data_IF_106156953123
#
_entry.id   IF_106156953123
#
_cell.length_a   1.000
_cell.length_b   1.000
_cell.length_c   1.000
_cell.angle_alpha   90.00
_cell.angle_beta   90.00
_cell.angle_gamma   90.00
#
_symmetry.space_group_name_H-M   'P 1'
#
loop_
_entity.id
_entity.type
_entity.pdbx_description
1 polymer ?
#
# COMPACT_ATOMS: atom_id res chain seq x y z
N UNK A 1 47.29 -33.42 4.56
CA UNK A 1 46.22 -34.44 5.66
C UNK A 1 46.19 -33.30 7.05
N UNK A 2 44.94 -32.27 6.47
CA UNK A 2 44.14 -32.61 7.80
C UNK A 2 44.40 -31.81 8.81
N UNK A 3 43.44 -30.55 8.97
CA UNK A 3 42.92 -29.92 10.29
C UNK A 3 41.59 -28.93 9.60
N UNK A 4 40.44 -29.18 9.39
CA UNK A 4 39.60 -28.50 9.21
C UNK A 4 38.75 -28.37 10.69
N UNK A 5 37.93 -27.26 10.95
CA UNK A 5 37.37 -27.26 12.16
C UNK A 5 37.72 -25.64 12.53
N UNK A 6 36.83 -24.58 12.55
CA UNK A 6 34.97 -25.01 12.58
C UNK A 6 34.51 -23.48 11.85
N UNK A 7 33.83 -24.07 11.30
CA UNK A 7 32.51 -23.33 10.31
C UNK A 7 31.35 -23.62 11.24
N UNK A 8 30.83 -22.78 12.01
CA UNK A 8 29.29 -23.07 12.53
C UNK A 8 28.26 -22.59 12.03
N UNK A 9 26.92 -23.46 11.66
CA UNK A 9 26.01 -23.54 11.08
C UNK A 9 24.75 -22.39 11.40
N UNK A 10 24.74 -21.92 10.19
CA UNK A 10 23.37 -21.78 10.12
C UNK A 10 22.50 -22.50 10.24
N UNK A 11 21.60 -22.33 10.86
CA UNK A 11 19.97 -23.30 10.41
C UNK A 11 18.31 -22.82 11.10
N UNK A 12 17.62 -22.65 10.18
CA UNK A 12 16.50 -21.96 10.39
C UNK A 12 15.47 -22.21 11.17
N UNK A 13 14.76 -20.97 11.46
CA UNK A 13 13.44 -21.09 12.29
C UNK A 13 12.46 -22.39 12.40
N UNK A 14 12.17 -22.96 13.60
CA UNK A 14 10.67 -22.99 13.84
C UNK A 14 9.78 -21.85 14.91
N UNK A 15 8.67 -21.46 14.64
CA UNK A 15 8.17 -20.19 15.32
C UNK A 15 7.56 -20.54 16.79
N UNK A 16 8.30 -21.74 17.76
CA UNK A 16 7.48 -22.22 18.84
C UNK A 16 8.56 -22.07 20.06
N UNK A 17 10.18 -21.71 20.26
CA UNK A 17 11.25 -22.12 20.86
C UNK A 17 11.45 -20.54 21.86
N UNK A 18 11.08 -19.71 21.43
CA UNK A 18 11.22 -18.27 21.41
C UNK A 18 11.53 -17.97 22.62
N UNK A 19 11.10 -18.33 23.95
CA UNK A 19 11.91 -17.67 24.92
C UNK A 19 12.54 -18.51 25.73
N UNK A 20 12.88 -19.87 25.66
CA UNK A 20 13.68 -20.66 26.20
C UNK A 20 15.00 -20.35 25.34
N UNK A 21 15.53 -20.21 24.26
CA UNK A 21 16.82 -19.59 23.47
C UNK A 21 17.39 -18.57 23.95
N UNK A 22 16.19 -17.35 24.04
CA UNK A 22 16.37 -15.92 24.67
C UNK A 22 17.93 -16.07 26.20
N UNK A 23 17.03 -17.06 27.11
CA UNK A 23 17.69 -16.63 28.31
C UNK A 23 19.52 -17.77 28.12
N UNK A 24 19.66 -18.45 27.42
CA UNK A 24 20.53 -19.18 27.51
C UNK A 24 21.52 -18.45 25.92
N UNK A 25 21.02 -17.99 25.53
CA UNK A 25 21.96 -16.74 24.59
C UNK A 25 22.48 -15.68 25.47
N UNK A 26 21.98 -14.56 25.74
CA UNK A 26 21.94 -13.71 27.10
C UNK A 26 22.73 -14.32 28.31
N UNK A 27 22.56 -15.69 28.83
CA UNK A 27 23.12 -16.34 29.83
C UNK A 27 24.57 -16.54 29.69
N UNK A 28 25.31 -17.30 28.04
CA UNK A 28 26.57 -17.33 27.35
C UNK A 28 26.81 -15.87 26.92
N UNK A 29 26.60 -15.15 26.84
CA UNK A 29 26.88 -13.79 26.72
C UNK A 29 27.78 -12.89 27.48
N UNK A 30 27.01 -12.92 28.84
CA UNK A 30 26.91 -12.40 30.07
C UNK A 30 28.36 -13.31 30.64
N UNK A 31 28.01 -14.25 30.72
CA UNK A 31 29.38 -15.44 31.29
C UNK A 31 30.71 -14.87 30.08
N UNK A 32 30.66 -14.71 28.36
CA UNK A 32 32.10 -14.49 27.64
C UNK A 32 32.19 -13.07 28.44
N UNK A 33 31.09 -12.09 27.86
CA UNK A 33 31.67 -10.68 28.47
C UNK A 33 31.62 -10.29 29.56
N UNK A 34 31.59 -11.32 30.89
CA UNK A 34 31.59 -10.96 32.16
C UNK A 34 32.86 -9.99 32.59
N UNK A 35 33.85 -9.74 32.07
CA UNK A 35 34.94 -9.71 32.64
C UNK A 35 35.62 -8.03 31.64
N UNK A 36 34.85 -7.73 30.74
CA UNK A 36 34.85 -6.77 30.26
C UNK A 36 34.68 -5.23 30.56
N UNK A 37 35.24 -4.69 29.95
CA UNK A 37 35.12 -2.95 31.29
C UNK A 37 34.29 -2.63 30.03
N UNK A 38 33.08 -1.97 30.90
CA UNK A 38 32.12 -1.72 30.21
C UNK A 38 32.13 0.03 29.75
N UNK A 39 32.77 0.39 31.04
CA UNK A 39 33.09 1.83 30.47
C UNK A 39 33.84 2.52 29.23
N UNK A 40 34.82 1.39 28.23
CA UNK A 40 35.28 1.17 27.28
C UNK A 40 34.33 1.18 25.95
N UNK A 41 33.11 0.54 26.57
CA UNK A 41 32.46 0.25 25.53
C UNK A 41 32.09 1.75 25.26
N UNK A 42 32.29 2.94 24.57
CA UNK A 42 31.51 4.48 24.99
C UNK A 42 30.79 4.55 24.31
N UNK A 43 30.33 3.84 23.29
CA UNK A 43 28.85 3.58 22.16
C UNK A 43 27.95 2.91 22.95
N UNK A 44 28.36 2.23 23.90
CA UNK A 44 26.71 1.72 24.52
C UNK A 44 26.18 0.15 23.66
N UNK A 45 27.00 0.29 22.69
CA UNK A 45 27.39 -0.92 21.42
C UNK A 45 28.17 -1.77 21.38
N UNK A 46 28.45 -3.33 21.80
CA UNK A 46 29.28 -4.10 21.32
C UNK A 46 28.98 -5.17 20.42
N UNK A 47 29.34 -5.35 19.39
CA UNK A 47 29.11 -6.14 18.08
C UNK A 47 29.04 -7.49 18.58
N UNK A 48 29.98 -7.84 19.17
CA UNK A 48 30.12 -9.29 19.33
C UNK A 48 29.36 -10.25 20.59
N UNK A 49 28.89 -8.63 21.09
CA UNK A 49 27.81 -9.11 22.52
C UNK A 49 26.46 -9.39 21.70
N UNK A 50 25.99 -8.83 20.68
CA UNK A 50 24.63 -9.07 20.33
C UNK A 50 24.11 -10.13 18.77
N UNK A 51 23.10 -10.73 18.71
CA UNK A 51 22.46 -10.99 17.98
C UNK A 51 22.48 -9.92 16.64
N UNK A 52 23.42 -11.10 15.23
CA UNK A 52 22.90 -9.88 13.81
C UNK A 52 22.01 -11.09 13.00
N UNK A 53 20.94 -9.92 13.17
CA UNK A 53 19.59 -10.01 11.97
C UNK A 53 20.44 -9.66 10.66
N UNK A 54 21.39 -8.80 10.44
CA UNK A 54 21.87 -8.86 8.74
C UNK A 54 23.30 -8.29 9.56
N UNK A 55 24.09 -8.12 8.00
CA UNK A 55 25.25 -8.25 7.92
C UNK A 55 25.40 -6.56 8.52
N UNK A 56 25.46 -6.35 9.44
CA UNK A 56 25.31 -4.73 9.93
C UNK A 56 26.77 -3.95 9.28
N UNK A 57 27.70 -4.26 9.36
CA UNK A 57 28.91 -4.03 8.43
C UNK A 57 28.75 -3.55 6.37
N UNK A 58 27.71 -3.84 6.49
CA UNK A 58 27.79 -3.64 5.16
C UNK A 58 27.60 -2.21 4.76
N UNK A 59 26.43 -1.47 6.08
CA UNK A 59 25.60 -0.57 6.16
C UNK A 59 26.49 0.78 6.84
N UNK A 60 27.58 0.62 6.37
CA UNK A 60 28.35 1.87 6.87
C UNK A 60 28.30 3.30 6.38
N UNK A 61 27.41 3.48 5.70
CA UNK A 61 27.46 4.61 5.09
C UNK A 61 27.91 5.21 3.54
N UNK A 62 27.81 4.07 3.02
CA UNK A 62 28.73 4.02 1.71
C UNK A 62 27.90 3.11 0.75
N UNK A 63 27.56 3.19 -0.06
CA UNK A 63 26.30 2.69 -1.40
C UNK A 63 27.24 1.44 -1.82
N UNK A 64 26.53 0.19 -2.13
CA UNK A 64 27.61 -0.58 -2.48
C UNK A 64 25.84 -2.26 -3.19
N UNK A 65 26.36 -2.70 -4.15
CA UNK A 65 25.28 -3.91 -4.76
C UNK A 65 24.91 -4.93 -3.35
N UNK A 66 24.95 -4.51 -1.92
CA UNK A 66 24.52 -5.87 -1.34
C UNK A 66 23.90 -5.43 -0.31
N UNK A 67 23.37 -3.72 0.30
CA UNK A 67 23.56 -3.14 1.10
C UNK A 67 22.28 -1.87 1.23
N UNK A 68 21.46 -2.27 0.56
CA UNK A 68 20.04 -2.11 -0.08
C UNK A 68 19.45 -1.80 1.23
N UNK A 69 18.21 -1.11 1.35
CA UNK A 69 17.72 -0.67 2.90
C UNK A 69 16.44 -0.62 2.52
N UNK A 70 15.61 -1.88 2.62
CA UNK A 70 14.13 -1.63 2.52
C UNK A 70 13.85 -1.72 4.11
N UNK A 71 12.88 -1.72 4.09
CA UNK A 71 12.09 -1.98 5.56
C UNK A 71 12.60 -3.20 6.35
N UNK A 72 12.56 -4.29 5.96
CA UNK A 72 13.03 -5.45 6.56
C UNK A 72 14.09 -5.23 6.80
N UNK A 73 15.27 -4.48 6.07
CA UNK A 73 16.49 -4.55 6.36
C UNK A 73 16.82 -3.62 7.63
N UNK A 74 15.86 -2.53 7.15
CA UNK A 74 16.29 -1.85 8.39
C UNK A 74 15.74 -1.76 9.60
N UNK A 75 14.76 -2.56 9.99
CA UNK A 75 14.04 -3.27 11.26
C UNK A 75 15.19 -4.44 11.53
N UNK A 76 15.94 -5.08 10.89
CA UNK A 76 17.11 -5.85 11.37
C UNK A 76 18.07 -5.11 11.08
N UNK A 77 18.63 -3.96 11.19
CA UNK A 77 19.54 -3.46 11.89
C UNK A 77 19.30 -2.92 12.93
N UNK A 78 18.21 -2.22 13.00
CA UNK A 78 17.85 -1.55 14.11
C UNK A 78 17.66 -2.88 15.23
N UNK A 79 17.18 -4.08 15.23
CA UNK A 79 17.26 -5.60 16.06
C UNK A 79 18.95 -5.84 16.42
N UNK A 80 19.47 -5.60 15.52
CA UNK A 80 21.04 -6.04 15.73
C UNK A 80 21.34 -4.92 16.61
N UNK A 81 21.39 -4.08 16.30
CA UNK A 81 21.91 -2.39 17.63
C UNK A 81 21.36 -2.64 19.06
N UNK A 82 19.82 -3.22 18.51
CA UNK A 82 19.35 -3.11 20.22
C UNK A 82 20.30 -4.50 21.38
N UNK A 83 20.38 -5.76 20.26
CA UNK A 83 20.31 -6.93 20.96
C UNK A 83 22.72 -6.27 21.23
N UNK A 84 22.99 -5.79 20.55
CA UNK A 84 24.34 -5.41 20.78
C UNK A 84 24.43 -4.59 22.14
N UNK A 85 23.70 -3.81 23.10
CA UNK A 85 23.89 -3.55 23.86
C UNK A 85 24.45 -3.92 25.17
N UNK A 86 25.49 -3.25 26.21
CA UNK A 86 26.08 -3.03 26.37
C UNK A 86 26.59 -1.98 27.63
N UNK A 87 26.52 -2.28 28.72
CA UNK A 87 26.16 -1.15 30.49
C UNK A 87 25.19 -0.39 30.28
N UNK A 88 24.87 0.60 30.35
CA UNK A 88 24.07 1.77 30.57
C UNK A 88 24.08 3.31 29.42
N UNK A 89 25.08 3.43 28.68
CA UNK A 89 25.33 4.36 27.72
C UNK A 89 24.33 4.27 26.36
N UNK A 90 23.92 2.54 26.27
CA UNK A 90 22.86 2.76 25.61
C UNK A 90 21.42 2.70 25.79
N UNK A 91 21.31 2.67 27.27
CA UNK A 91 20.01 2.31 28.41
C UNK A 91 18.76 3.26 27.56
N UNK A 92 18.84 4.53 27.15
CA UNK A 92 17.92 5.44 26.03
C UNK A 92 17.28 4.57 24.67
N UNK A 93 18.06 3.70 24.43
CA UNK A 93 17.68 3.07 23.08
C UNK A 93 15.82 2.65 23.40
N UNK A 94 15.35 3.05 22.36
CA UNK A 94 13.35 2.68 22.51
C UNK A 94 13.58 0.89 22.05
N UNK A 95 13.44 0.36 22.80
CA UNK A 95 12.39 -0.99 22.59
C UNK A 95 12.28 -1.20 21.18
N UNK A 96 12.40 -2.54 20.30
CA UNK A 96 12.04 -2.38 18.87
C UNK A 96 10.57 -2.77 18.57
N UNK A 97 9.69 -3.38 19.40
CA UNK A 97 8.60 -3.24 19.83
C UNK A 97 7.67 -1.91 19.24
N UNK A 98 8.42 -0.95 19.95
CA UNK A 98 7.64 0.93 20.71
C UNK A 98 8.26 1.37 19.46
N UNK A 99 9.37 1.28 18.41
CA UNK A 99 9.82 1.50 17.05
C UNK A 99 9.03 0.90 16.21
N UNK A 100 8.69 -0.24 15.76
CA UNK A 100 8.50 -1.06 14.80
C UNK A 100 6.48 -0.56 14.75
N UNK A 101 6.00 -0.17 15.82
CA UNK A 101 4.97 0.36 15.93
C UNK A 101 5.15 1.96 15.36
N UNK A 102 5.49 2.90 15.57
CA UNK A 102 5.97 3.95 14.78
C UNK A 102 6.09 4.34 13.61
N UNK A 103 6.52 2.85 12.89
CA UNK A 103 7.29 2.64 11.37
C UNK A 103 6.35 2.25 10.59
N UNK A 104 4.79 1.47 11.80
CA UNK A 104 3.83 1.22 10.93
C UNK A 104 3.24 2.42 9.85
N UNK A 105 3.33 2.47 9.22
CA UNK A 105 2.45 3.85 8.03
C UNK A 105 0.88 4.04 9.28
N UNK A 106 1.58 4.99 9.78
CA UNK A 106 0.63 5.84 10.23
C UNK A 106 -0.72 5.97 9.15
N UNK A 107 -1.96 5.08 9.15
CA UNK A 107 -2.71 4.40 8.32
C UNK A 107 -3.32 6.05 7.62
N UNK A 108 -2.28 5.64 6.14
CA UNK A 108 -2.10 6.60 4.87
C UNK A 108 -2.57 7.88 5.15
N UNK A 109 -1.14 8.75 6.03
CA UNK A 109 -2.25 10.09 6.15
C UNK A 109 -2.74 10.78 5.02
N UNK A 110 -3.64 11.58 4.87
CA UNK A 110 -4.12 11.33 3.45
C UNK A 110 -3.84 12.97 2.68
N UNK A 111 -2.08 13.43 3.40
CA UNK A 111 -1.21 14.59 3.31
C UNK A 111 0.31 14.02 2.70
N UNK A 112 0.59 12.77 2.56
CA UNK A 112 2.17 12.17 2.63
C UNK A 112 1.90 10.46 1.92
N UNK A 113 2.60 10.52 0.90
CA UNK A 113 2.54 9.22 0.21
C UNK A 113 3.51 8.71 0.82
N UNK A 114 4.67 8.92 0.79
CA UNK A 114 6.13 8.32 1.42
C UNK A 114 6.78 9.18 2.55
N UNK A 115 7.03 8.05 4.03
CA UNK A 115 7.55 8.94 4.78
C UNK A 115 9.14 7.62 4.50
N UNK A 116 10.33 8.68 5.03
CA UNK A 116 11.29 7.72 4.96
C UNK A 116 11.55 7.65 7.04
N UNK A 117 12.43 6.48 6.86
CA UNK A 117 12.80 6.53 8.54
C UNK A 117 14.42 5.98 8.15
N UNK A 118 15.33 6.91 9.31
CA UNK A 118 16.42 6.96 9.00
C UNK A 118 17.41 6.20 10.18
N UNK A 119 18.29 5.57 10.11
CA UNK A 119 18.79 5.17 11.58
C UNK A 119 20.54 5.55 11.48
N UNK A 120 21.12 6.57 12.05
CA UNK A 120 22.54 6.40 12.10
C UNK A 120 23.16 6.01 13.75
N UNK A 121 23.91 5.07 14.27
CA UNK A 121 24.63 4.82 15.06
C UNK A 121 25.81 4.72 14.77
N UNK A 122 27.04 5.04 15.98
CA UNK A 122 28.16 4.08 15.96
C UNK A 122 28.14 3.38 17.16
N UNK A 123 28.68 2.18 16.71
CA UNK A 123 28.88 0.71 17.51
C UNK A 123 30.29 0.35 17.90
N UNK A 124 30.76 -0.15 18.85
CA UNK A 124 32.24 -1.25 19.00
C UNK A 124 32.67 -1.76 18.51
N UNK A 125 33.48 -2.24 18.32
CA UNK A 125 33.42 -3.42 17.87
C UNK A 125 35.27 -4.08 18.49
N UNK A 126 35.57 -5.31 18.64
CA UNK A 126 36.80 -5.84 19.26
C UNK A 126 37.70 -5.58 17.74
N UNK A 127 38.67 -5.13 17.84
CA UNK A 127 40.16 -5.08 17.00
C UNK A 127 40.19 -6.42 16.41
N UNK A 128 40.44 -6.45 15.28
CA UNK A 128 41.27 -7.99 14.32
C UNK A 128 42.35 -8.58 15.06
N UNK A 129 42.83 -7.82 15.59
CA UNK A 129 44.86 -7.73 16.00
C UNK A 129 43.99 -7.79 17.65
N UNK A 130 43.10 -7.69 18.48
CA UNK A 130 42.94 -7.18 20.15
C UNK A 130 43.68 -8.37 20.95
N UNK A 131 43.71 -9.68 20.21
CA UNK A 131 44.32 -10.75 21.07
C UNK A 131 45.79 -10.57 21.02
N UNK A 132 46.13 -10.62 19.78
CA UNK A 132 47.92 -10.61 19.46
C UNK A 132 48.34 -9.56 19.87
N UNK A 133 47.63 -8.50 19.97
CA UNK A 133 48.56 -7.11 20.40
C UNK A 133 48.38 -7.14 22.19
N UNK A 134 47.59 -8.13 22.46
CA UNK A 134 47.50 -7.95 24.09
C UNK A 134 46.36 -7.06 24.75
N UNK A 135 45.83 -6.28 23.72
CA UNK A 135 44.67 -5.63 24.60
C UNK A 135 43.64 -6.36 24.70
N UNK A 136 43.18 -7.75 24.83
CA UNK A 136 42.33 -8.64 25.10
C UNK A 136 43.33 -9.94 26.08
N UNK A 137 42.58 -10.38 26.90
CA UNK A 137 43.20 -11.94 27.40
C UNK A 137 41.65 -12.73 27.27
N UNK A 138 42.08 -13.83 26.86
CA UNK A 138 40.78 -15.28 27.15
C UNK A 138 40.95 -16.00 27.85
N UNK A 139 40.37 -16.73 28.86
CA UNK A 139 40.92 -17.56 29.65
C UNK A 139 39.12 -18.15 30.53
N UNK A 140 39.02 -19.82 29.91
CA UNK A 140 37.99 -19.86 30.15
C UNK A 140 36.91 -19.65 29.76
N UNK A 141 36.69 -19.34 28.47
CA UNK A 141 35.78 -18.57 27.42
C UNK A 141 35.59 -17.53 28.16
N UNK A 142 35.79 -16.47 28.95
CA UNK A 142 36.26 -15.00 29.71
C UNK A 142 36.85 -14.20 28.41
N UNK A 143 36.55 -13.34 28.38
CA UNK A 143 37.32 -12.09 27.16
C UNK A 143 37.66 -11.42 28.92
N UNK A 144 38.44 -10.25 28.83
CA UNK A 144 38.98 -9.89 29.91
C UNK A 144 39.37 -8.47 29.21
N UNK A 145 39.25 -7.09 29.44
CA UNK A 145 40.24 -6.29 28.99
C UNK A 145 41.29 -5.54 29.75
N UNK A 146 42.70 -5.59 29.11
CA UNK A 146 43.69 -4.86 29.59
C UNK A 146 43.99 -3.94 30.12
N UNK A 147 44.34 -3.64 31.43
CA UNK A 147 44.24 -2.21 31.88
C UNK A 147 45.09 -1.09 30.99
N UNK A 148 45.05 -0.08 30.70
CA UNK A 148 45.56 1.08 29.58
C UNK A 148 45.71 0.84 28.35
N UNK A 149 44.71 -0.14 28.07
CA UNK A 149 44.18 -1.18 27.02
C UNK A 149 43.57 -0.55 25.99
N UNK A 150 42.93 -0.18 24.97
CA UNK A 150 41.98 -0.13 24.61
C UNK A 150 41.93 -1.34 22.96
N UNK A 151 40.75 -2.27 22.93
CA UNK A 151 40.60 -2.97 22.57
C UNK A 151 39.87 -3.33 21.51
N UNK A 152 38.59 -1.73 21.23
CA UNK A 152 37.53 -1.91 20.19
C UNK A 152 37.86 -0.63 19.42
N UNK A 153 37.33 -0.69 17.90
CA UNK A 153 37.57 -0.10 17.01
C UNK A 153 35.77 0.66 16.80
N UNK A 154 35.66 1.77 16.80
CA UNK A 154 34.51 2.59 16.33
C UNK A 154 34.16 2.31 15.02
N UNK A 155 32.88 1.56 14.94
CA UNK A 155 32.28 1.76 13.17
C UNK A 155 30.72 2.27 13.41
N UNK A 156 30.08 2.48 12.34
CA UNK A 156 29.19 3.21 11.79
C UNK A 156 28.23 2.09 11.42
N UNK A 157 26.70 2.04 11.60
CA UNK A 157 25.64 1.80 10.77
C UNK A 157 25.09 2.58 10.36
N UNK A 158 24.11 2.94 9.26
CA UNK A 158 23.61 3.94 8.36
C UNK A 158 22.79 3.37 7.43
N UNK A 159 21.17 3.72 7.43
CA UNK A 159 20.10 3.00 6.71
C UNK A 159 18.92 4.32 6.95
N UNK A 160 18.51 4.47 5.37
CA UNK A 160 17.32 5.04 5.44
C UNK A 160 16.81 4.59 4.69
N UNK A 161 15.39 3.87 4.78
CA UNK A 161 14.51 3.10 3.85
C UNK A 161 12.60 4.13 4.05
N UNK A 162 12.47 4.14 3.05
CA UNK A 162 10.86 4.38 2.37
C UNK A 162 10.32 3.42 3.24
N UNK A 163 9.33 3.69 3.66
CA UNK A 163 8.16 2.85 4.89
C UNK A 163 7.30 2.22 3.66
N UNK A 164 7.33 2.49 3.27
CA UNK A 164 5.86 2.00 1.84
C UNK A 164 7.05 1.49 0.80
N UNK A 165 6.92 0.25 -0.64
CA UNK A 165 8.13 -0.06 -1.44
C UNK A 165 7.37 0.44 -3.02
N UNK A 166 6.29 0.25 -2.65
CA UNK A 166 5.28 0.35 -4.00
C UNK A 166 3.79 2.01 -3.88
N UNK A 167 4.33 2.80 -5.15
CA UNK A 167 3.74 3.94 -5.36
C UNK A 167 3.07 3.70 -6.64
N UNK A 168 1.82 4.48 -6.95
CA UNK A 168 0.93 4.80 -7.94
C UNK A 168 0.83 6.23 -8.50
N UNK A 169 0.70 6.14 -9.42
CA UNK A 169 0.15 7.62 -9.91
C UNK A 169 1.98 8.13 -10.54
N UNK A 170 1.39 9.71 -10.65
CA UNK A 170 3.02 10.05 -11.23
C UNK A 170 3.67 10.99 -10.45
N UNK A 171 3.21 11.58 -9.99
CA UNK A 171 3.61 12.60 -8.37
C UNK A 171 3.55 12.11 -7.17
N UNK A 172 4.52 12.35 -6.33
CA UNK A 172 4.39 11.77 -4.91
C UNK A 172 5.08 12.90 -4.00
N UNK A 173 4.26 12.69 -2.65
CA UNK A 173 4.60 13.41 -1.97
C UNK A 173 6.03 12.53 -0.84
N UNK A 174 7.14 13.20 -0.68
CA UNK A 174 8.10 11.99 0.32
C UNK A 174 7.94 13.40 1.28
N UNK A 175 8.47 12.48 2.50
CA UNK A 175 8.88 13.16 3.49
C UNK A 175 9.91 12.32 4.71
N UNK A 176 10.63 13.08 5.47
CA UNK A 176 11.49 12.65 6.71
C UNK A 176 11.20 13.42 7.87
N UNK A 177 10.36 12.56 8.71
CA UNK A 177 9.72 13.57 10.07
C UNK A 177 11.09 13.15 10.86
N UNK A 178 11.12 14.20 11.23
CA UNK A 178 12.55 13.87 12.90
C UNK A 178 12.09 13.18 13.68
N UNK A 179 10.95 12.71 14.04
CA UNK A 179 10.56 11.87 14.90
C UNK A 179 11.22 10.47 14.37
N UNK A 180 11.40 10.11 12.89
CA UNK A 180 11.75 8.80 12.52
C UNK A 180 13.34 9.02 12.11
N UNK A 181 14.09 9.58 12.57
CA UNK A 181 15.26 9.67 12.96
C UNK A 181 15.49 9.22 13.82
N UNK A 182 16.48 8.31 14.05
CA UNK A 182 16.94 7.42 15.12
C UNK A 182 18.36 7.44 15.30
N UNK A 183 19.01 8.12 16.38
CA UNK A 183 20.55 8.22 16.42
C UNK A 183 21.11 8.16 18.01
N UNK A 184 22.24 7.36 17.83
CA UNK A 184 23.65 7.91 19.31
C UNK A 184 24.28 8.70 19.30
N UNK A 185 24.49 9.65 18.15
CA UNK A 185 25.10 10.89 17.83
C UNK A 185 25.10 12.19 18.43
N UNK A 186 25.58 13.16 18.56
CA UNK A 186 25.55 14.40 18.60
C UNK A 186 25.57 15.46 17.56
N UNK A 187 26.26 14.86 16.27
CA UNK A 187 26.83 15.40 15.31
C UNK A 187 25.70 16.26 14.62
N UNK A 188 25.90 17.39 14.30
CA UNK A 188 25.08 18.50 14.20
C UNK A 188 24.38 17.44 12.34
N UNK A 189 23.09 17.92 12.08
CA UNK A 189 23.01 17.39 10.90
C UNK A 189 22.81 18.73 9.72
N UNK A 190 23.92 18.83 8.99
CA UNK A 190 24.20 19.90 8.32
C UNK A 190 23.00 20.03 6.71
N UNK A 191 23.38 19.26 6.25
CA UNK A 191 22.14 18.74 4.83
C UNK A 191 21.59 16.97 4.90
N UNK A 192 20.13 17.25 4.30
CA UNK A 192 19.93 15.96 3.56
C UNK A 192 19.93 16.08 2.07
N UNK A 193 20.52 15.01 1.52
CA UNK A 193 19.98 14.88 0.27
C UNK A 193 19.55 13.94 -0.18
N UNK A 194 18.56 13.93 -1.37
CA UNK A 194 18.30 12.44 -2.04
C UNK A 194 17.93 12.74 -3.67
N UNK A 195 18.65 11.76 -4.05
CA UNK A 195 18.30 11.43 -5.49
C UNK A 195 17.25 10.73 -5.92
N UNK A 196 16.21 10.89 -6.38
CA UNK A 196 14.77 9.91 -6.14
C UNK A 196 14.72 9.17 -7.63
N UNK A 197 15.72 8.91 -8.48
CA UNK A 197 15.51 8.31 -9.70
C UNK A 197 14.86 9.09 -10.89
N UNK A 198 14.61 10.16 -10.61
CA UNK A 198 13.73 11.13 -11.44
C UNK A 198 14.03 12.02 -12.29
N UNK A 199 15.11 11.70 -12.58
CA UNK A 199 16.41 12.36 -13.68
C UNK A 199 17.23 13.77 -13.50
N UNK A 200 16.51 14.47 -11.83
CA UNK A 200 16.98 15.64 -11.26
C UNK A 200 18.42 14.87 -10.27
N UNK A 201 18.74 14.31 -9.78
CA UNK A 201 19.59 13.53 -8.89
C UNK A 201 19.76 14.01 -8.19
N UNK A 202 20.53 14.39 -7.00
CA UNK A 202 20.71 14.75 -5.58
C UNK A 202 19.95 16.10 -5.03
N UNK A 203 18.59 16.03 -4.61
CA UNK A 203 17.70 17.16 -4.41
C UNK A 203 17.81 17.25 -2.90
N UNK A 204 18.12 19.12 -2.38
CA UNK A 204 18.45 19.00 -1.36
C UNK A 204 16.77 18.81 -0.39
N UNK A 205 16.91 18.63 0.67
CA UNK A 205 15.37 18.06 1.51
C UNK A 205 15.53 18.59 2.91
N UNK A 206 14.62 18.80 3.20
CA UNK A 206 14.44 19.28 5.25
C UNK A 206 13.78 18.15 5.91
N UNK A 207 13.95 18.15 7.17
CA UNK A 207 13.15 17.06 8.25
C UNK A 207 11.75 18.05 7.82
N UNK A 208 10.79 16.93 8.14
CA UNK A 208 8.92 17.40 8.26
C UNK A 208 8.66 18.69 7.54
N UNK A 209 9.32 18.54 6.19
CA UNK A 209 9.34 19.39 5.07
C UNK A 209 8.67 18.21 3.85
N UNK A 210 7.25 18.43 3.54
CA UNK A 210 7.31 18.01 1.99
C UNK A 210 7.75 18.06 1.20
N UNK A 211 8.46 16.54 0.12
CA UNK A 211 9.06 16.84 -0.97
C UNK A 211 7.82 16.11 -1.90
N UNK A 212 7.77 17.15 -3.22
CA UNK A 212 6.52 16.39 -4.19
C UNK A 212 7.92 15.88 -5.48
N UNK A 213 7.83 14.79 -6.21
CA UNK A 213 8.67 14.20 -6.29
C UNK A 213 7.68 13.64 -8.11
N UNK A 214 7.99 14.18 -9.29
CA UNK A 214 6.94 13.53 -10.22
C UNK A 214 7.85 12.55 -11.29
N UNK A 215 7.48 11.36 -11.34
CA UNK A 215 8.05 10.69 -12.63
C UNK A 215 7.12 10.70 -13.97
N UNK A 216 8.01 10.32 -15.13
CA UNK A 216 7.39 10.60 -16.14
C UNK A 216 7.31 8.92 -16.89
N UNK A 217 8.17 7.52 -15.81
CA UNK A 217 7.80 6.21 -16.08
C UNK A 217 7.74 5.44 -15.58
N UNK A 218 6.95 4.24 -15.02
CA UNK A 218 7.15 3.74 -13.73
C UNK A 218 8.28 2.81 -14.03
N UNK A 219 8.26 1.33 -13.09
CA UNK A 219 9.47 0.71 -12.67
C UNK A 219 9.98 1.09 -11.19
N UNK A 220 11.40 -0.10 -11.22
CA UNK A 220 11.83 0.20 -10.06
C UNK A 220 12.52 1.69 -9.80
N UNK A 221 12.68 2.29 -8.74
CA UNK A 221 13.81 3.64 -9.16
C UNK A 221 14.32 3.62 -7.76
N UNK A 222 15.26 3.60 -7.64
CA UNK A 222 16.55 3.45 -6.54
C UNK A 222 17.39 4.82 -6.04
N UNK A 223 16.63 4.82 -4.60
CA UNK A 223 16.54 6.08 -4.23
C UNK A 223 17.91 6.56 -3.40
N UNK A 224 18.35 7.09 -3.42
CA UNK A 224 19.61 7.02 -3.22
C UNK A 224 19.95 8.45 -1.97
N UNK A 225 20.31 8.08 -0.99
CA UNK A 225 20.13 9.19 0.27
C UNK A 225 21.39 9.34 0.48
N UNK A 226 21.38 10.81 0.69
CA UNK A 226 22.72 11.76 1.67
C UNK A 226 23.01 12.15 2.89
N UNK A 227 23.51 11.98 4.10
CA UNK A 227 23.43 12.71 5.06
C UNK A 227 24.72 13.58 5.37
N UNK A 228 24.84 14.81 5.62
CA UNK A 228 26.00 15.66 5.28
C UNK A 228 26.34 15.72 7.17
N UNK A 229 27.41 15.73 7.81
CA UNK A 229 27.05 15.96 9.22
C UNK A 229 28.27 16.89 9.29
N UNK A 230 28.11 18.02 9.96
CA UNK A 230 28.90 19.39 10.33
C UNK A 230 30.35 18.85 11.36
N UNK A 231 31.54 18.77 10.90
CA UNK A 231 32.62 18.55 11.48
C UNK A 231 32.62 16.70 11.27
N UNK A 232 32.18 15.94 10.67
CA UNK A 232 31.72 14.50 10.48
C UNK A 232 31.38 13.79 9.17
N UNK A 233 31.10 12.93 9.31
CA UNK A 233 31.00 12.14 7.80
C UNK A 233 29.77 12.63 7.02
N UNK A 234 30.33 12.25 5.65
CA UNK A 234 29.02 12.07 4.84
C UNK A 234 28.38 10.59 4.95
N UNK A 235 26.96 10.35 4.68
CA UNK A 235 26.31 9.25 4.86
C UNK A 235 25.78 9.04 3.78
N UNK A 236 26.12 7.54 3.02
CA UNK A 236 25.02 7.51 2.12
C UNK A 236 24.36 6.27 2.03
N UNK A 237 22.92 5.95 2.00
CA UNK A 237 22.38 5.03 2.18
C UNK A 237 21.15 4.82 0.87
N UNK A 238 20.58 3.77 0.32
CA UNK A 238 20.80 3.35 -0.81
C UNK A 238 18.93 2.65 -0.66
N UNK A 239 17.84 2.70 -1.81
CA UNK A 239 16.42 2.20 -0.87
C UNK A 239 15.61 1.99 -2.64
N UNK A 240 15.08 0.80 -2.96
CA UNK A 240 14.24 0.69 -3.75
C UNK A 240 12.74 0.62 -3.71
N UNK A 241 12.09 1.65 -4.36
CA UNK A 241 10.53 1.63 -4.29
C UNK A 241 9.98 1.25 -5.99
N UNK A 242 9.30 0.75 -6.13
CA UNK A 242 8.73 0.62 -7.48
C UNK A 242 7.60 1.41 -7.80
N UNK A 243 7.66 2.46 -8.28
CA UNK A 243 6.61 3.46 -9.14
C UNK A 243 5.64 2.54 -10.33
N UNK A 244 4.79 2.59 -10.42
CA UNK A 244 3.59 2.44 -11.31
C UNK A 244 3.31 3.13 -11.82
N UNK A 245 3.42 4.15 -12.81
CA UNK A 245 3.31 4.99 -13.28
C UNK A 245 1.70 4.97 -14.33
N UNK A 246 1.17 5.98 -13.49
CA UNK A 246 0.03 6.34 -14.26
C UNK A 246 0.40 7.82 -14.77
N UNK A 247 0.37 7.84 -16.39
CA UNK A 247 0.07 9.37 -16.51
C UNK A 247 -1.19 10.17 -16.02
N UNK A 248 -0.88 11.43 -15.61
CA UNK A 248 -1.98 12.47 -14.97
C UNK A 248 -2.88 12.39 -16.27
N UNK A 249 -3.30 11.55 -16.32
CA UNK A 249 -4.78 12.02 -16.87
C UNK A 249 -6.40 11.74 -16.16
N UNK A 250 -6.68 11.83 -15.33
CA UNK A 250 -7.69 11.77 -14.65
C UNK A 250 -7.99 10.98 -13.78
N UNK A 251 -8.84 10.82 -12.56
CA UNK A 251 -8.84 10.19 -11.51
C UNK A 251 -9.99 9.11 -11.61
N UNK A 252 -10.78 8.84 -11.05
CA UNK A 252 -11.93 7.92 -11.38
C UNK A 252 -13.04 8.70 -12.20
N UNK A 253 -12.97 8.23 -13.45
CA UNK A 253 -13.16 9.09 -14.44
C UNK A 253 -14.91 8.98 -14.75
N UNK A 254 -15.43 8.32 -14.15
CA UNK A 254 -17.29 8.66 -13.62
C UNK A 254 -17.50 9.29 -12.15
N UNK A 255 -17.57 10.54 -12.68
CA UNK A 255 -17.59 11.49 -11.31
C UNK A 255 -18.58 12.15 -11.52
N UNK A 256 -19.80 12.18 -12.24
CA UNK A 256 -21.15 13.15 -12.81
C UNK A 256 -20.63 14.46 -13.29
N UNK A 257 -19.89 14.36 -13.55
CA UNK A 257 -19.14 15.28 -14.37
C UNK A 257 -19.87 15.21 -16.29
N UNK A 258 -21.14 16.39 -16.12
CA UNK A 258 -21.55 15.87 -17.67
C UNK A 258 -22.99 15.67 -17.25
N UNK A 259 -22.76 14.38 -16.79
CA UNK A 259 -24.15 13.45 -16.47
C UNK A 259 -25.68 14.25 -17.09
N UNK A 260 -26.44 13.33 -17.40
CA UNK A 260 -27.98 13.92 -17.77
C UNK A 260 -28.50 13.27 -16.76
N UNK A 261 -29.92 13.51 -16.72
CA UNK A 261 -30.81 12.80 -15.91
C UNK A 261 -32.32 12.81 -16.53
N UNK A 262 -32.84 11.83 -16.49
CA UNK A 262 -34.45 11.87 -17.56
C UNK A 262 -35.08 11.15 -16.86
N UNK A 263 -36.42 11.37 -16.76
CA UNK A 263 -37.45 10.95 -16.20
C UNK A 263 -38.09 9.46 -17.20
N UNK A 264 -38.41 8.86 -16.84
CA UNK A 264 -38.93 7.42 -17.48
C UNK A 264 -40.06 6.91 -16.61
N UNK A 265 -41.04 6.54 -17.34
CA UNK A 265 -42.48 5.82 -16.41
C UNK A 265 -42.73 4.74 -17.94
N UNK A 266 -42.76 3.51 -17.07
CA UNK A 266 -43.26 2.35 -17.49
C UNK A 266 -44.60 2.14 -18.27
N UNK A 267 -44.60 0.82 -18.57
CA UNK A 267 -46.28 0.66 -19.01
C UNK A 267 -47.13 0.08 -17.77
N UNK A 268 -48.29 0.47 -18.23
CA UNK A 268 -49.38 -0.07 -17.19
C UNK A 268 -49.27 -1.55 -16.29
N UNK A 269 -49.45 -2.10 -15.24
CA UNK A 269 -49.25 -3.37 -14.91
C UNK A 269 -50.67 -3.05 -13.76
N UNK A 270 -51.71 -3.70 -13.76
CA UNK A 270 -52.72 -3.62 -12.88
C UNK A 270 -53.17 -2.56 -12.54
N UNK A 271 -53.63 -1.70 -13.39
CA UNK A 271 -53.91 -0.03 -13.02
C UNK A 271 -53.25 1.16 -13.16
N UNK A 272 -52.03 0.83 -12.63
CA UNK A 272 -50.55 1.66 -11.97
C UNK A 272 -49.27 1.27 -12.92
N UNK A 273 -48.64 2.71 -13.05
CA UNK A 273 -47.54 2.26 -13.87
C UNK A 273 -46.34 2.94 -12.91
N UNK A 274 -44.52 2.12 -13.09
CA UNK A 274 -43.68 2.43 -12.56
C UNK A 274 -42.74 3.70 -13.14
N UNK A 275 -42.35 4.86 -12.80
CA UNK A 275 -41.70 5.87 -12.56
C UNK A 275 -40.34 5.93 -11.97
N UNK A 276 -39.40 6.58 -13.12
CA UNK A 276 -37.99 6.51 -12.39
C UNK A 276 -37.07 7.74 -13.01
N UNK A 277 -36.14 8.06 -12.46
CA UNK A 277 -34.31 8.73 -13.10
C UNK A 277 -33.37 8.10 -13.09
N UNK A 278 -33.54 8.26 -14.64
CA UNK A 278 -32.01 7.37 -15.08
C UNK A 278 -30.95 8.38 -15.41
N UNK A 279 -29.54 8.47 -14.73
CA UNK A 279 -28.89 9.14 -14.87
C UNK A 279 -27.58 8.47 -15.95
N UNK A 280 -27.47 9.34 -17.11
CA UNK A 280 -26.24 8.69 -17.86
C UNK A 280 -25.25 9.75 -17.76
N UNK A 281 -24.12 9.27 -17.98
CA UNK A 281 -22.41 9.73 -18.08
C UNK A 281 -21.63 8.94 -19.12
N UNK A 282 -21.37 9.19 -20.53
CA UNK A 282 -20.60 8.95 -21.41
C UNK A 282 -19.06 8.41 -20.96
N UNK A 283 -18.31 7.18 -21.41
CA UNK A 283 -17.00 7.78 -21.29
C UNK A 283 -16.16 8.39 -21.78
N UNK A 284 -15.62 9.17 -20.97
CA UNK A 284 -14.63 10.57 -21.46
C UNK A 284 -13.80 10.28 -22.40
N UNK A 285 -13.85 8.91 -23.04
CA UNK A 285 -12.57 8.74 -24.51
C UNK A 285 -12.98 9.44 -25.55
N UNK A 286 -14.45 9.20 -25.96
CA UNK A 286 -14.69 10.40 -26.66
C UNK A 286 -16.70 10.86 -26.77
N UNK A 287 -16.50 11.12 -25.35
CA UNK A 287 -18.20 11.59 -25.08
C UNK A 287 -19.36 11.59 -26.35
N UNK A 288 -19.31 10.08 -27.08
CA UNK A 288 -20.10 9.76 -27.34
C UNK A 288 -21.25 8.53 -26.80
N UNK A 289 -22.42 8.82 -26.58
CA UNK A 289 -23.38 7.59 -25.86
C UNK A 289 -23.60 6.11 -27.16
N UNK A 290 -22.88 4.94 -27.16
CA UNK A 290 -22.65 4.28 -28.20
C UNK A 290 -22.58 3.08 -27.36
N UNK A 291 -22.18 2.81 -26.15
CA UNK A 291 -21.91 1.14 -25.60
C UNK A 291 -22.42 1.12 -24.12
N UNK A 292 -23.72 1.02 -23.53
CA UNK A 292 -24.48 1.22 -22.58
C UNK A 292 -24.42 0.20 -21.97
N UNK A 293 -23.97 0.64 -20.15
CA UNK A 293 -23.97 -0.43 -19.09
C UNK A 293 -24.81 0.04 -18.66
N UNK A 294 -26.03 -0.87 -18.42
CA UNK A 294 -27.27 -0.13 -17.59
C UNK A 294 -27.17 -1.04 -16.41
N UNK A 295 -26.81 -0.21 -15.28
CA UNK A 295 -27.25 -0.37 -13.63
C UNK A 295 -28.35 -0.21 -13.44
N UNK A 296 -29.34 -1.50 -12.61
CA UNK A 296 -30.38 -1.06 -12.00
C UNK A 296 -30.29 -1.43 -10.31
N UNK A 297 -30.64 -0.03 -9.80
CA UNK A 297 -30.76 -0.56 -8.06
C UNK A 297 -31.58 -1.26 -7.70
N UNK A 298 -31.40 -1.48 -6.28
CA UNK A 298 -31.80 -2.55 -5.59
C UNK A 298 -33.33 -1.99 -4.60
N UNK A 299 -33.78 -2.52 -3.76
CA UNK A 299 -34.54 -2.02 -2.76
C UNK A 299 -34.02 -0.98 -2.01
N UNK A 300 -34.65 0.28 -2.41
CA UNK A 300 -34.38 1.27 -1.37
C UNK A 300 -35.65 2.28 -1.21
N UNK A 301 -35.94 1.69 -0.20
CA UNK A 301 -37.41 2.38 0.71
C UNK A 301 -37.59 3.67 1.01
N UNK A 302 -36.20 4.43 1.27
CA UNK A 302 -36.01 5.62 1.32
C UNK A 302 -35.82 6.57 0.78
N UNK A 303 -35.10 5.92 -0.74
CA UNK A 303 -35.02 6.65 -1.84
C UNK A 303 -33.01 7.13 -1.11
N UNK A 304 -32.65 6.52 -0.52
CA UNK A 304 -31.29 7.20 0.28
C UNK A 304 -30.20 6.96 -1.14
N UNK A 305 -30.22 6.20 -2.20
CA UNK A 305 -29.19 5.29 -2.82
C UNK A 305 -29.53 6.44 -4.21
N UNK A 306 -27.80 6.98 -4.33
CA UNK A 306 -28.55 7.61 -5.54
C UNK A 306 -26.77 7.17 -6.64
N UNK A 307 -26.96 8.23 -7.40
CA UNK A 307 -25.72 8.30 -8.64
C UNK A 307 -24.55 8.36 -7.81
N UNK A 308 -23.77 9.20 -7.07
CA UNK A 308 -22.77 9.57 -6.41
C UNK A 308 -22.45 8.32 -5.70
N UNK A 309 -23.56 7.86 -5.01
CA UNK A 309 -23.29 6.23 -3.94
C UNK A 309 -22.59 5.20 -4.81
N UNK A 310 -23.37 4.86 -6.35
CA UNK A 310 -22.90 4.12 -7.05
C UNK A 310 -21.66 4.61 -7.65
N UNK A 311 -21.20 5.58 -7.65
CA UNK A 311 -19.47 6.06 -8.79
C UNK A 311 -18.41 6.32 -7.59
N UNK A 312 -19.19 5.95 -5.82
CA UNK A 312 -17.89 7.04 -5.20
C UNK A 312 -17.25 5.38 -4.23
N UNK A 313 -16.39 4.99 -3.99
CA UNK A 313 -15.80 4.12 -2.99
C UNK A 313 -17.25 3.64 -1.99
N UNK A 314 -17.17 4.79 -1.09
CA UNK A 314 -17.35 5.23 0.46
C UNK A 314 -19.14 4.76 0.14
N UNK A 315 -19.60 4.52 -1.31
CA UNK A 315 -21.29 4.15 -1.17
C UNK A 315 -22.04 2.86 -1.46
N UNK A 316 -22.89 2.88 -0.64
CA UNK A 316 -23.29 1.48 -0.67
C UNK A 316 -23.64 0.75 -2.16
N UNK A 317 -22.23 0.09 -3.01
CA UNK A 317 -22.68 -0.55 -4.03
C UNK A 317 -21.50 0.00 -5.00
N UNK A 318 -21.04 0.94 -4.48
CA UNK A 318 -19.81 1.59 -5.12
C UNK A 318 -19.10 1.15 -6.22
N UNK A 319 -19.04 1.12 -7.65
CA UNK A 319 -18.02 0.72 -8.66
C UNK A 319 -16.60 1.23 -8.30
N UNK A 320 -15.92 2.29 -7.78
CA UNK A 320 -14.98 2.84 -7.45
C UNK A 320 -14.22 1.89 -5.98
N UNK A 321 -14.42 0.41 -6.70
CA UNK A 321 -14.00 -0.62 -5.99
C UNK A 321 -12.21 -1.15 -6.32
N UNK A 322 -11.76 -1.19 -5.45
CA UNK A 322 -10.41 -1.92 -6.62
C UNK A 322 -10.19 -3.23 -7.10
N UNK A 323 -10.08 -3.81 -8.32
CA UNK A 323 -10.57 -5.22 -9.12
C UNK A 323 -8.87 -5.93 -9.22
N UNK A 324 -7.80 -5.35 -9.20
CA UNK A 324 -6.59 -5.38 -9.09
C UNK A 324 -5.74 -6.43 -8.24
N UNK A 325 -5.34 -7.60 -8.65
CA UNK A 325 -4.29 -8.08 -7.63
C UNK A 325 -3.03 -7.42 -7.34
N UNK A 326 -2.46 -7.94 -6.03
CA UNK A 326 -1.57 -7.44 -5.21
C UNK A 326 -0.14 -7.80 -6.29
N UNK A 327 0.59 -6.32 -6.29
CA UNK A 327 1.67 -6.38 -7.32
C UNK A 327 1.07 -6.40 -8.69
N UNK A 328 -0.10 -5.93 -9.01
CA UNK A 328 -0.53 -5.57 -10.33
C UNK A 328 -0.66 -4.10 -10.22
N UNK A 329 -1.33 -3.06 -11.78
CA UNK A 329 -1.55 -2.00 -11.76
C UNK A 329 -2.74 -1.79 -10.79
N UNK A 330 -3.04 -0.75 -9.69
CA UNK A 330 -4.35 -0.65 -9.49
C UNK A 330 -5.33 -0.31 -10.37
N UNK A 331 -6.40 -0.85 -10.28
CA UNK A 331 -7.00 -0.91 -11.29
C UNK A 331 -8.51 -0.65 -10.75
N UNK A 332 -9.35 0.28 -10.74
CA UNK A 332 -11.02 -0.17 -9.67
C UNK A 332 -11.75 0.13 -10.90
N UNK A 333 -12.68 -0.86 -10.72
CA UNK A 333 -14.08 -1.52 -11.20
C UNK A 333 -14.47 0.10 -12.77
N UNK A 334 -14.69 1.41 -11.70
CA UNK A 334 -15.03 2.28 -12.55
C UNK A 334 -14.13 2.63 -13.45
N UNK A 335 -12.71 2.82 -13.38
CA UNK A 335 -12.06 2.77 -14.34
C UNK A 335 -11.86 1.56 -15.37
N UNK A 336 -12.43 0.18 -14.85
CA UNK A 336 -12.10 -0.83 -16.05
C UNK A 336 -13.32 -0.46 -16.90
N UNK A 337 -14.78 -0.53 -16.49
CA UNK A 337 -15.42 0.08 -17.45
C UNK A 337 -15.34 1.15 -18.34
N UNK A 338 -15.10 2.27 -17.64
CA UNK A 338 -15.06 3.35 -18.58
C UNK A 338 -13.09 3.31 -19.41
N UNK A 339 -12.39 2.64 -19.07
CA UNK A 339 -11.40 2.34 -20.30
C UNK A 339 -12.12 1.24 -21.28
N UNK A 340 -13.14 0.28 -21.04
CA UNK A 340 -13.50 -0.08 -21.60
C UNK A 340 -14.47 0.59 -22.79
N UNK A 341 -14.41 1.59 -22.77
CA UNK A 341 -15.58 2.46 -23.16
C UNK A 341 -17.18 2.38 -22.95
N UNK A 342 -17.14 2.02 -21.95
CA UNK A 342 -18.69 1.50 -21.66
C UNK A 342 -19.56 3.27 -21.22
N UNK A 343 -20.47 3.48 -21.50
CA UNK A 343 -21.25 4.43 -21.26
C UNK A 343 -22.32 4.46 -19.74
N UNK A 344 -22.43 4.96 -18.93
CA UNK A 344 -22.70 4.36 -17.58
C UNK A 344 -24.27 5.04 -17.26
N UNK A 345 -25.22 3.70 -17.49
CA UNK A 345 -26.87 4.55 -17.21
C UNK A 345 -27.59 3.96 -15.97
N UNK A 346 -27.43 4.68 -14.95
CA UNK A 346 -27.70 4.35 -13.64
C UNK A 346 -29.70 4.28 -13.66
N UNK A 347 -30.31 3.88 -13.37
CA UNK A 347 -32.06 3.53 -13.01
C UNK A 347 -31.70 3.68 -11.90
N UNK A 348 -32.78 5.10 -10.89
CA UNK A 348 -32.99 4.97 -9.59
C UNK A 348 -34.87 5.09 -9.71
N UNK A 349 -35.47 4.47 -9.15
CA UNK A 349 -37.26 4.11 -8.92
C UNK A 349 -37.25 5.14 -8.19
N UNK A 350 -38.38 6.05 -8.55
CA UNK A 350 -39.48 6.91 -7.58
C UNK A 350 -40.05 5.99 -6.86
N UNK A 351 -40.14 4.61 -6.49
CA UNK A 351 -40.94 3.77 -5.56
C UNK A 351 -40.17 2.21 -5.86
N UNK A 352 -39.05 1.81 -5.66
CA UNK A 352 -38.32 0.71 -5.49
C UNK A 352 -39.00 -0.11 -4.63
N UNK A 353 -40.38 -0.27 -3.94
CA UNK A 353 -40.91 -0.98 -3.26
C UNK A 353 -42.24 -1.41 -4.21
N UNK A 354 -42.46 -1.06 -5.35
CA UNK A 354 -43.66 -1.55 -5.87
C UNK A 354 -43.31 -3.05 -6.59
N UNK A 355 -44.59 -3.54 -7.38
CA UNK A 355 -44.41 -4.39 -7.74
C UNK A 355 -43.16 -4.61 -8.42
N UNK A 356 -42.44 -5.74 -8.63
CA UNK A 356 -41.05 -6.20 -9.70
C UNK A 356 -41.94 -6.10 -10.98
N UNK A 357 -42.84 -6.27 -11.41
CA UNK A 357 -43.24 -6.04 -12.93
C UNK A 357 -43.58 -4.50 -13.38
N UNK A 358 -43.95 -3.62 -12.26
CA UNK A 358 -44.43 -2.32 -12.83
C UNK A 358 -42.71 -1.57 -12.93
N UNK A 359 -41.59 -2.23 -11.52
CA UNK A 359 -40.52 -1.67 -12.39
C UNK A 359 -39.77 -2.69 -13.25
N UNK A 360 -40.24 -3.56 -13.45
CA UNK A 360 -39.60 -3.98 -15.05
C UNK A 360 -40.15 -3.52 -16.13
N UNK A 361 -41.38 -3.17 -16.50
CA UNK A 361 -41.92 -2.52 -17.11
C UNK A 361 -41.26 -0.90 -17.35
N UNK A 362 -40.81 0.02 -16.05
CA UNK A 362 -40.30 0.88 -16.64
C UNK A 362 -38.62 0.65 -16.79
N UNK A 363 -38.12 -0.38 -16.42
CA UNK A 363 -36.45 -1.06 -16.97
C UNK A 363 -36.68 -1.12 -18.73
N UNK A 364 -38.07 -1.54 -19.08
CA UNK A 364 -38.45 -1.99 -20.68
C UNK A 364 -38.12 -0.40 -21.42
N UNK A 365 -38.68 0.41 -20.84
CA UNK A 365 -38.76 1.30 -21.75
C UNK A 365 -37.20 2.40 -21.06
N UNK A 366 -36.41 1.78 -20.17
CA UNK A 366 -35.43 2.45 -19.90
C UNK A 366 -34.75 1.63 -21.41
N UNK A 367 -34.70 0.69 -21.96
CA UNK A 367 -34.07 -0.10 -22.63
C UNK A 367 -34.50 0.02 -24.08
N UNK A 368 -35.37 0.35 -23.91
CA UNK A 368 -35.99 1.11 -25.41
C UNK A 368 -35.57 2.37 -25.19
N UNK A 369 -35.24 3.45 -24.26
CA UNK A 369 -34.57 4.41 -24.52
C UNK A 369 -32.88 4.61 -24.74
N UNK A 370 -32.80 3.41 -24.46
CA UNK A 370 -31.23 3.69 -24.63
C UNK A 370 -30.53 2.89 -25.91
N UNK A 371 -31.31 2.07 -26.36
CA UNK A 371 -31.65 1.69 -28.09
C UNK A 371 -31.70 2.77 -28.76
N UNK A 372 -33.06 3.52 -28.78
CA UNK A 372 -33.08 4.40 -29.52
C UNK A 372 -31.91 5.86 -29.68
N UNK A 373 -31.69 5.89 -28.10
CA UNK A 373 -30.27 6.66 -28.46
C UNK A 373 -28.80 5.95 -28.86
N UNK A 374 -28.64 5.07 -28.75
CA UNK A 374 -27.61 4.26 -29.32
C UNK A 374 -27.23 4.46 -30.92
N UNK A 375 -28.69 4.26 -30.82
CA UNK A 375 -29.41 4.11 -32.85
C UNK A 375 -29.19 5.31 -33.22
N UNK A 376 -29.02 6.87 -32.96
CA UNK A 376 -28.87 7.64 -33.33
C UNK A 376 -27.44 8.00 -33.25
N UNK A 377 -26.82 7.88 -32.88
CA UNK A 377 -25.15 7.63 -32.83
C UNK A 377 -24.79 6.65 -34.16
N UNK A 378 -25.57 5.65 -34.54
CA UNK A 378 -25.08 4.97 -35.29
C UNK A 378 -24.03 3.74 -34.47
N UNK A 379 -24.35 3.43 -33.06
CA UNK A 379 -23.75 2.46 -32.74
C UNK A 379 -25.00 0.80 -33.11
N UNK A 380 -23.87 0.32 -32.83
CA UNK A 380 -24.22 -1.54 -33.10
C UNK A 380 -24.20 -1.91 -31.98
N UNK A 381 -23.32 -1.21 -30.83
CA UNK A 381 -23.12 -2.11 -29.61
C UNK A 381 -23.90 -2.88 -28.86
N UNK A 382 -24.62 -3.97 -28.14
CA UNK A 382 -25.50 -4.42 -27.49
C UNK A 382 -25.09 -4.02 -26.48
N UNK A 383 -26.47 -3.49 -25.60
CA UNK A 383 -26.65 -3.46 -24.22
C UNK A 383 -26.00 -4.54 -22.94
N UNK A 384 -25.08 -4.14 -21.89
CA UNK A 384 -24.73 -4.62 -20.60
C UNK A 384 -25.66 -3.97 -19.87
N UNK A 385 -26.82 -5.56 -18.85
CA UNK A 385 -27.70 -4.36 -18.22
C UNK A 385 -27.27 -5.62 -16.79
N UNK A 386 -26.87 -4.74 -15.61
CA UNK A 386 -26.72 -4.70 -14.32
C UNK A 386 -27.74 -4.36 -13.31
N UNK A 387 -28.44 -5.70 -12.95
CA UNK A 387 -28.76 -5.54 -11.79
C UNK A 387 -28.67 -5.77 -10.36
N UNK A 388 -28.43 -4.56 -8.84
CA UNK A 388 -27.86 -4.81 -7.91
C UNK A 388 -29.65 -5.18 -7.22
N UNK A 389 -29.29 -6.47 -6.31
CA UNK A 389 -30.25 -6.99 -5.58
C UNK A 389 -31.44 -7.05 -5.96
N UNK A 390 -32.36 -6.57 -5.64
CA UNK A 390 -33.86 -6.65 -5.56
C UNK A 390 -33.99 -6.14 -7.81
N UNK A 391 -32.84 -5.13 -8.12
CA UNK A 391 -33.03 -4.88 -9.49
C UNK A 391 -32.47 -6.10 -10.39
N UNK A 392 -31.66 -7.30 -10.02
CA UNK A 392 -31.73 -8.60 -10.70
C UNK A 392 -32.76 -8.68 -11.10
N UNK A 393 -33.81 -9.04 -9.86
CA UNK A 393 -35.35 -9.74 -10.41
C UNK A 393 -35.53 -8.63 -11.37
N UNK A 394 -36.25 -7.24 -11.15
CA UNK A 394 -36.58 -6.76 -12.33
C UNK A 394 -36.05 -6.90 -13.95
N UNK A 395 -34.36 -6.75 -13.71
CA UNK A 395 -33.62 -6.69 -15.01
C UNK A 395 -34.48 -8.26 -15.41
N UNK A 396 -33.98 -9.21 -14.93
CA UNK A 396 -34.75 -10.78 -15.48
C UNK A 396 -35.94 -10.86 -15.87
N UNK A 397 -37.17 -10.05 -15.17
CA UNK A 397 -37.96 -10.14 -15.49
C UNK A 397 -38.49 -9.22 -17.00
N UNK A 398 -37.47 -8.07 -16.99
CA UNK A 398 -37.89 -7.30 -18.18
C UNK A 398 -36.88 -7.69 -19.17
N UNK A 399 -36.01 -8.14 -19.38
CA UNK A 399 -35.05 -9.01 -20.29
C UNK A 399 -36.04 -10.25 -20.92
N UNK A 400 -36.71 -10.82 -20.02
CA UNK A 400 -37.37 -12.34 -20.33
C UNK A 400 -38.88 -11.57 -21.09
N UNK A 401 -39.50 -10.64 -20.03
CA UNK A 401 -41.24 -9.81 -20.69
C UNK A 401 -40.95 -9.70 -22.77
N UNK A 402 -39.65 -8.87 -22.20
CA UNK A 402 -39.31 -8.23 -23.97
C UNK A 402 -38.93 -9.60 -25.08
N UNK A 403 -38.27 -10.90 -24.71
CA UNK A 403 -38.08 -11.95 -25.12
C UNK A 403 -39.55 -12.89 -25.49
N UNK A 404 -40.51 -12.89 -24.66
CA UNK A 404 -41.67 -13.36 -24.50
C UNK A 404 -43.26 -12.62 -25.57
N UNK A 405 -43.05 -11.33 -24.94
CA UNK A 405 -44.08 -10.57 -25.00
C UNK A 405 -44.59 -10.48 -26.59
N UNK A 406 -43.65 -10.96 -27.44
CA UNK A 406 -43.94 -11.18 -29.38
C UNK A 406 -44.27 -9.99 -30.13
N UNK A 407 -43.77 -8.98 -29.44
CA UNK A 407 -43.64 -7.84 -30.04
C UNK A 407 -41.93 -7.34 -30.73
N UNK A 408 -41.59 -7.24 -32.26
CA UNK A 408 -40.39 -7.37 -32.92
C UNK A 408 -40.14 -5.70 -32.40
N UNK A 409 -40.87 -4.95 -31.98
CA UNK A 409 -40.22 -3.55 -31.47
C UNK A 409 -39.64 -3.54 -29.84
N UNK A 410 -39.49 -4.88 -29.18
CA UNK A 410 -39.58 -4.90 -27.71
C UNK A 410 -38.06 -5.12 -27.85
N UNK A 411 -37.26 -5.69 -29.08
CA UNK A 411 -36.24 -6.41 -28.69
C UNK A 411 -35.26 -5.49 -28.07
N UNK A 412 -34.58 -5.93 -26.32
CA UNK A 412 -34.34 -5.44 -25.60
C UNK A 412 -32.33 -5.41 -25.91
N UNK A 413 -31.64 -6.11 -27.17
CA UNK A 413 -30.44 -5.70 -28.00
C UNK A 413 -29.04 -6.02 -26.68
N UNK A 414 -29.71 -6.47 -25.70
CA UNK A 414 -28.75 -7.17 -24.70
C UNK A 414 -27.63 -8.48 -25.00
N UNK A 415 -26.57 -7.95 -24.92
CA UNK A 415 -25.63 -9.50 -24.80
C UNK A 415 -25.42 -9.57 -23.69
N UNK A 416 -25.36 -9.36 -22.59
CA UNK A 416 -24.87 -10.05 -21.23
C UNK A 416 -26.11 -9.14 -19.86
N UNK A 417 -26.48 -10.18 -19.47
CA UNK A 417 -27.12 -9.82 -18.02
C UNK A 417 -26.04 -10.39 -16.70
N UNK A 418 -25.94 -9.57 -16.07
CA UNK A 418 -25.64 -9.79 -14.85
C UNK A 418 -26.19 -8.86 -13.54
N UNK A 419 -26.21 -10.29 -12.54
CA UNK A 419 -26.81 -10.39 -11.63
C UNK A 419 -26.40 -10.25 -10.21
N UNK A 420 -26.42 -8.98 -9.42
CA UNK A 420 -25.01 -8.65 -8.52
C UNK A 420 -25.79 -8.65 -7.34
N UNK A 421 -25.55 -9.70 -6.12
CA UNK A 421 -26.21 -10.09 -4.97
C UNK A 421 -27.63 -9.99 -5.05
N UNK A 422 -28.60 -10.62 -6.56
CA UNK A 422 -30.03 -10.34 -6.45
C UNK A 422 -30.73 -12.14 -5.85
N UNK A 423 -31.89 -11.49 -4.98
CA UNK A 423 -32.14 -12.73 -4.52
C UNK A 423 -33.61 -13.35 -5.21
N UNK A 424 -32.85 -14.05 -6.15
CA UNK A 424 -33.41 -14.92 -7.52
C UNK A 424 -34.65 -16.21 -6.93
N UNK A 425 -34.47 -16.30 -5.41
CA UNK A 425 -35.12 -17.21 -4.80
C UNK A 425 -35.95 -16.91 -3.74
N UNK A 426 -35.78 -15.45 -3.22
CA UNK A 426 -36.19 -15.29 -2.01
C UNK A 426 -34.77 -14.99 -0.94
N UNK A 427 -35.41 -13.96 -0.50
CA UNK A 427 -34.32 -13.51 0.91
C UNK A 427 -34.98 -14.33 1.86
N UNK A 428 -33.89 -15.04 2.91
CA UNK A 428 -34.71 -14.94 4.09
C UNK A 428 -34.20 -13.84 5.12
N UNK A 429 -35.28 -12.96 5.51
CA UNK A 429 -34.29 -12.16 6.90
C UNK A 429 -35.03 -12.95 7.67
N UNK A 430 -33.48 -13.43 9.07
CA UNK A 430 -34.36 -13.74 10.17
C UNK A 430 -34.24 -12.92 11.17
N UNK A 431 -35.18 -12.03 11.35
CA UNK A 431 -35.09 -11.21 12.32
C UNK A 431 -34.97 -11.90 13.90
N UNK A 432 -33.90 -11.51 14.44
CA UNK A 432 -33.15 -12.05 16.03
C UNK A 432 -33.32 -10.54 16.97
#
# INVERSE_FOLDING_TARGET
MKNQLLSLLLVLFSFSVIFSQTSDYYNRMSHIFGNIDKAKVTTGYLKEFGVRFNEIEAYNGVINSNNLVDKTQWQSLYNSLYSMRVGDAAASMLAPATVFSTLKPQTRSITVDVLFAAQYYTYQQYKSNAVSNGDVTINNDHISDVAGRNPYDTKTIFGVSPLISELQGDTFSFELPSALVYTNTNLPLSQIQVDFDDGYGYQTVSLNTVKNVSYTSGGEKELKVKFVYSGGPTLYSHSKIYVNYIPPTGQARFDKTGATTHFITGAVYQGATASGLITVETADTDGIFDKPLIVIEGFDPENSFDYDDLINEDGAGGIDIRISSAGQPLLTLNQAIENEGYDLVFVNFVNSTDYIQRNAYMVEAVIAWVNARKALNASTEKNVVLGMSMGGLVARYALRHMETDGDPNTNHDTKLYISHDAPHQVTKLSIT
#
